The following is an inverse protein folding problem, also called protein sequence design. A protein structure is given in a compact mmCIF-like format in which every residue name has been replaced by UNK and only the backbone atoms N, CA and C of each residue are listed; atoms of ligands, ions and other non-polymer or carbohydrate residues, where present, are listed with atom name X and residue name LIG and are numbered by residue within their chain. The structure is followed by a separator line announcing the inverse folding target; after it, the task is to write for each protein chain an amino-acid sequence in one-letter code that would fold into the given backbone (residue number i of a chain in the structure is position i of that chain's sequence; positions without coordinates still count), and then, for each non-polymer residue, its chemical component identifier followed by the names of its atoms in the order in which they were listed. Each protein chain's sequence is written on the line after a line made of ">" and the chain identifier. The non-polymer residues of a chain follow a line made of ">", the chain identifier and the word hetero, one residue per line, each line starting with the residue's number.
data_IF_732911201501
#
_entry.id   IF_732911201501
#
_cell.length_a   1.000
_cell.length_b   1.000
_cell.length_c   1.000
_cell.angle_alpha   90.00
_cell.angle_beta   90.00
_cell.angle_gamma   90.00
#
_symmetry.space_group_name_H-M   'P 1'
#
loop_
_entity.id
_entity.type
_entity.pdbx_description
1 polymer ?
#
# COMPACT_ATOMS: atom_id res chain seq x y z
N UNK A 1 11.24 -41.68 44.49
CA UNK A 1 10.94 -42.37 45.64
C UNK A 1 9.84 -43.23 45.49
N UNK A 2 10.36 -44.76 45.03
CA UNK A 2 9.19 -45.76 45.29
C UNK A 2 9.85 -46.60 46.25
N UNK A 3 8.53 -46.38 47.53
CA UNK A 3 8.75 -47.17 48.40
C UNK A 3 8.89 -48.70 48.70
N UNK A 4 10.16 -48.83 48.61
CA UNK A 4 10.57 -50.45 49.29
C UNK A 4 10.59 -51.18 50.22
N UNK A 5 9.23 -51.26 50.88
CA UNK A 5 8.45 -51.77 52.08
C UNK A 5 7.52 -52.34 52.15
N UNK A 6 6.90 -53.33 51.36
CA UNK A 6 5.88 -53.78 51.00
C UNK A 6 6.33 -55.17 50.23
N UNK A 7 7.04 -55.83 50.27
CA UNK A 7 7.35 -57.18 49.90
C UNK A 7 7.58 -58.07 50.26
N UNK A 8 6.66 -58.56 51.15
CA UNK A 8 6.70 -59.96 52.16
C UNK A 8 5.16 -60.20 52.69
N UNK A 9 4.77 -60.84 51.95
CA UNK A 9 3.64 -61.84 51.59
C UNK A 9 2.70 -61.87 50.68
N UNK A 10 2.80 -63.13 50.02
CA UNK A 10 1.86 -63.48 48.96
C UNK A 10 2.35 -64.13 47.92
N UNK A 11 3.24 -64.92 47.76
CA UNK A 11 3.41 -65.93 46.31
C UNK A 11 2.63 -66.69 45.78
N UNK A 12 2.08 -65.62 44.69
CA UNK A 12 1.07 -66.24 43.83
C UNK A 12 1.89 -65.91 42.37
N UNK A 13 2.64 -66.79 42.60
CA UNK A 13 3.50 -67.20 41.22
C UNK A 13 2.87 -67.00 39.78
N UNK A 14 2.42 -65.71 39.66
CA UNK A 14 1.90 -65.43 38.27
C UNK A 14 2.82 -65.95 37.12
N UNK A 15 2.71 -67.24 36.49
CA UNK A 15 3.42 -67.80 35.66
C UNK A 15 3.12 -66.86 34.45
N UNK A 16 3.71 -65.28 34.31
CA UNK A 16 3.43 -64.56 33.46
C UNK A 16 4.11 -65.15 31.79
N UNK A 17 2.98 -66.31 31.03
CA UNK A 17 3.57 -67.07 30.02
C UNK A 17 3.67 -65.92 29.03
N UNK A 18 4.57 -65.27 28.65
CA UNK A 18 5.01 -64.67 27.64
C UNK A 18 4.77 -65.86 26.27
N UNK A 19 3.70 -65.54 25.59
CA UNK A 19 3.48 -65.66 24.25
C UNK A 19 4.54 -65.46 22.99
N UNK A 20 5.54 -65.89 22.71
CA UNK A 20 6.31 -65.81 21.85
C UNK A 20 5.51 -64.46 20.44
N UNK A 21 4.00 -65.67 20.10
CA UNK A 21 3.34 -64.91 19.11
C UNK A 21 2.92 -63.70 19.56
N UNK A 22 2.38 -63.16 20.49
CA UNK A 22 2.26 -62.33 21.15
C UNK A 22 3.35 -60.72 20.99
N UNK A 23 4.38 -61.21 21.11
CA UNK A 23 5.69 -60.31 20.77
C UNK A 23 5.64 -59.95 19.33
N UNK A 24 5.52 -61.34 17.86
CA UNK A 24 4.77 -60.98 17.36
C UNK A 24 4.36 -60.13 16.61
N UNK A 25 3.18 -60.33 17.22
CA UNK A 25 2.01 -59.69 16.67
C UNK A 25 2.06 -57.91 16.90
N UNK A 26 2.32 -57.51 18.17
CA UNK A 26 3.15 -56.36 18.49
C UNK A 26 4.21 -55.90 17.79
N UNK A 27 4.93 -56.36 17.00
CA UNK A 27 5.79 -56.08 16.60
C UNK A 27 5.38 -55.82 14.66
N UNK A 28 4.51 -56.72 14.36
CA UNK A 28 3.87 -56.47 12.73
C UNK A 28 2.55 -55.41 13.28
N UNK A 29 2.04 -54.93 13.89
CA UNK A 29 1.10 -53.94 14.50
C UNK A 29 2.27 -52.69 14.54
N UNK A 30 3.36 -52.87 14.93
CA UNK A 30 4.27 -51.50 14.75
C UNK A 30 4.55 -50.75 13.20
N UNK A 31 5.12 -51.91 13.13
CA UNK A 31 5.78 -52.23 11.21
C UNK A 31 4.50 -51.62 10.47
N UNK A 32 3.22 -51.85 10.86
CA UNK A 32 2.33 -51.51 10.05
C UNK A 32 1.48 -49.52 10.40
N UNK A 33 1.86 -49.46 11.86
CA UNK A 33 1.14 -48.41 11.96
C UNK A 33 2.68 -47.27 11.49
N UNK A 34 4.39 -47.70 11.66
CA UNK A 34 5.10 -46.91 10.81
C UNK A 34 4.77 -46.59 9.44
N UNK A 35 4.03 -47.68 8.51
CA UNK A 35 3.76 -47.73 6.97
C UNK A 35 2.30 -46.53 6.94
N UNK A 36 1.68 -46.41 7.80
CA UNK A 36 0.98 -45.33 7.99
C UNK A 36 1.23 -44.25 8.18
N UNK A 37 1.91 -44.26 9.13
CA UNK A 37 2.90 -42.85 9.54
C UNK A 37 3.37 -42.39 8.75
N UNK A 38 4.03 -42.85 7.68
CA UNK A 38 4.72 -42.96 6.44
C UNK A 38 3.89 -42.07 5.92
N UNK A 39 3.05 -42.98 4.91
CA UNK A 39 2.08 -42.40 3.95
C UNK A 39 1.06 -41.01 4.50
N UNK A 40 0.96 -40.72 5.76
CA UNK A 40 0.81 -39.58 6.18
C UNK A 40 1.69 -38.42 6.24
N UNK A 41 2.72 -38.75 6.14
CA UNK A 41 3.98 -37.85 6.24
C UNK A 41 4.07 -37.45 4.95
N UNK A 42 4.14 -38.30 3.78
CA UNK A 42 4.19 -38.27 2.14
C UNK A 42 3.14 -37.32 1.78
N UNK A 43 1.61 -37.52 2.48
CA UNK A 43 0.91 -36.32 2.45
C UNK A 43 0.89 -34.89 2.31
N UNK A 44 1.31 -35.07 3.85
CA UNK A 44 1.69 -33.85 4.45
C UNK A 44 2.51 -32.98 4.10
N UNK A 45 4.06 -33.63 3.14
CA UNK A 45 4.54 -33.19 2.51
C UNK A 45 4.20 -32.28 0.97
N UNK A 46 3.05 -32.98 0.71
CA UNK A 46 2.84 -32.72 -0.80
C UNK A 46 2.08 -31.70 -0.30
N UNK A 47 0.95 -31.61 0.80
CA UNK A 47 -0.18 -30.70 0.62
C UNK A 47 0.64 -29.45 1.47
N UNK A 48 1.75 -29.42 2.60
CA UNK A 48 2.85 -28.12 1.89
C UNK A 48 3.62 -27.95 0.54
N UNK A 49 3.47 -28.51 0.17
CA UNK A 49 4.31 -28.41 -1.08
C UNK A 49 3.09 -27.25 -1.96
N UNK A 50 1.59 -27.88 -2.21
CA UNK A 50 0.80 -26.94 -2.83
C UNK A 50 0.34 -26.16 -2.17
N UNK A 51 0.52 -25.93 -0.40
CA UNK A 51 0.13 -24.56 0.61
C UNK A 51 1.45 -23.46 -0.04
N UNK A 52 2.87 -23.70 -0.49
CA UNK A 52 3.64 -23.07 -1.10
C UNK A 52 3.46 -22.01 -2.12
N UNK A 53 2.84 -23.16 -2.78
CA UNK A 53 2.68 -22.41 -4.38
C UNK A 53 1.65 -21.48 -4.46
N UNK A 54 0.35 -21.78 -3.74
CA UNK A 54 -0.39 -21.10 -3.51
C UNK A 54 -0.28 -19.58 -2.72
N UNK A 55 0.69 -19.44 -1.59
CA UNK A 55 1.03 -18.53 -1.26
C UNK A 55 1.97 -17.67 -1.84
N UNK A 56 2.66 -18.72 -2.54
CA UNK A 56 3.28 -17.58 -3.85
C UNK A 56 2.34 -17.06 -4.74
N UNK A 57 1.51 -17.55 -5.62
CA UNK A 57 0.45 -17.01 -6.59
C UNK A 57 -0.11 -15.43 -5.48
N UNK A 58 -0.59 -15.95 -4.70
CA UNK A 58 -1.29 -14.75 -3.86
C UNK A 58 -0.40 -13.31 -3.33
N UNK A 59 1.00 -13.77 -2.76
CA UNK A 59 2.21 -12.69 -2.65
C UNK A 59 2.08 -11.68 -3.74
N UNK A 60 2.09 -12.78 -5.34
CA UNK A 60 2.74 -12.13 -6.31
C UNK A 60 1.17 -11.19 -6.65
N UNK A 61 0.08 -11.64 -6.56
CA UNK A 61 -0.78 -10.94 -7.05
C UNK A 61 -1.02 -10.09 -5.97
N UNK A 62 -0.80 -10.03 -4.63
CA UNK A 62 -0.71 -8.38 -3.77
C UNK A 62 0.14 -7.71 -4.25
N UNK A 63 1.52 -7.77 -4.79
CA UNK A 63 2.67 -7.15 -5.15
C UNK A 63 2.07 -6.22 -6.58
N UNK A 64 1.20 -7.09 -7.49
CA UNK A 64 0.48 -6.37 -8.36
C UNK A 64 -0.42 -5.34 -7.96
N UNK A 65 -1.45 -5.72 -6.93
CA UNK A 65 -2.10 -4.55 -6.58
C UNK A 65 -1.47 -3.47 -5.83
N UNK A 66 -0.53 -4.15 -5.42
CA UNK A 66 0.04 -2.17 -4.49
C UNK A 66 1.02 -1.76 -5.33
N UNK A 67 1.34 -1.80 -6.53
CA UNK A 67 1.83 -1.59 -7.35
C UNK A 67 0.82 -0.60 -8.25
N UNK A 68 -0.23 -1.46 -8.84
CA UNK A 68 -0.99 -0.33 -9.44
C UNK A 68 -2.04 0.54 -8.31
N UNK A 69 -2.56 0.38 -7.03
CA UNK A 69 -2.37 1.39 -6.41
C UNK A 69 -1.66 2.50 -6.11
N UNK A 70 0.09 2.21 -5.86
CA UNK A 70 0.67 3.21 -5.96
C UNK A 70 0.67 4.19 -7.59
N UNK A 71 0.53 3.43 -8.58
CA UNK A 71 0.79 4.07 -9.71
C UNK A 71 -1.12 5.25 -9.72
N UNK A 72 -1.90 4.51 -9.14
CA UNK A 72 -3.31 5.41 -8.80
C UNK A 72 -3.16 6.26 -8.20
N UNK A 73 -2.16 6.15 -6.96
CA UNK A 73 -1.85 7.13 -6.19
C UNK A 73 -1.22 8.58 -6.70
N UNK A 74 -0.29 8.38 -7.51
CA UNK A 74 0.86 9.10 -8.35
C UNK A 74 -0.32 9.77 -9.38
N UNK A 75 -1.20 9.06 -9.72
CA UNK A 75 -2.04 9.75 -11.07
C UNK A 75 -3.14 10.91 -10.19
N UNK A 76 -3.99 10.66 -9.01
CA UNK A 76 -4.33 11.41 -8.44
C UNK A 76 -3.27 12.45 -7.96
N UNK A 77 -1.76 12.64 -7.65
CA UNK A 77 -1.39 14.07 -6.96
C UNK A 77 -1.45 14.61 -8.14
N UNK A 78 -0.93 14.17 -9.32
CA UNK A 78 -0.63 15.06 -10.63
C UNK A 78 -2.12 15.25 -11.08
N UNK A 79 -3.24 14.95 -10.47
CA UNK A 79 -4.60 15.26 -10.72
C UNK A 79 -5.05 16.91 -10.35
N UNK A 80 -4.77 16.70 -8.63
CA UNK A 80 -4.70 17.19 -7.90
C UNK A 80 -4.10 18.98 -7.61
N UNK A 81 -2.25 18.87 -7.96
CA UNK A 81 -1.47 19.46 -8.77
C UNK A 81 -1.51 20.07 -9.89
N UNK A 82 -2.30 19.39 -11.11
CA UNK A 82 -3.05 20.81 -12.07
C UNK A 82 -4.44 21.06 -11.37
N UNK A 83 -5.00 20.93 -10.55
CA UNK A 83 -6.32 21.13 -10.63
C UNK A 83 -6.37 22.66 -9.26
N UNK A 84 -5.00 22.97 -8.55
CA UNK A 84 -4.50 23.95 -7.56
C UNK A 84 -4.14 24.71 -8.59
N UNK A 85 -3.02 24.57 -10.11
CA UNK A 85 -3.22 25.52 -11.11
C UNK A 85 -4.19 25.91 -11.38
N UNK A 86 -5.24 25.05 -12.19
CA UNK A 86 -6.42 25.50 -12.60
C UNK A 86 -7.18 26.51 -11.42
N UNK A 87 -7.28 26.40 -10.31
CA UNK A 87 -7.39 27.07 -9.13
C UNK A 87 -7.19 29.25 -9.32
N UNK A 88 -5.54 28.66 -9.25
CA UNK A 88 -4.65 29.86 -9.11
C UNK A 88 -4.95 30.14 -10.83
N UNK A 89 -5.02 30.01 -11.79
CA UNK A 89 -5.35 30.40 -12.84
C UNK A 89 -6.78 31.48 -13.52
N UNK A 90 -8.11 30.74 -12.07
CA UNK A 90 -9.34 31.25 -12.63
C UNK A 90 -8.96 32.45 -11.37
N UNK A 91 -8.45 32.41 -9.87
CA UNK A 91 -8.14 33.53 -9.38
C UNK A 91 -7.91 34.68 -10.24
N UNK A 92 -6.65 34.68 -10.86
CA UNK A 92 -5.55 35.52 -12.17
C UNK A 92 -6.67 35.90 -13.25
N UNK A 93 -7.57 35.17 -13.50
CA UNK A 93 -8.32 35.83 -14.28
C UNK A 93 -9.69 36.44 -13.77
N UNK A 94 -9.93 35.91 -12.49
CA UNK A 94 -10.99 37.10 -11.50
C UNK A 94 -10.72 38.35 -11.58
N UNK A 95 -9.40 38.59 -10.76
CA UNK A 95 -8.77 39.73 -11.02
C UNK A 95 -8.51 40.58 -11.99
N UNK A 96 -8.22 40.23 -12.90
CA UNK A 96 -8.22 40.54 -14.37
C UNK A 96 -9.70 41.36 -15.20
N UNK A 97 -10.64 40.59 -14.49
CA UNK A 97 -12.24 40.64 -14.63
C UNK A 97 -12.51 41.86 -13.82
N UNK A 98 -12.00 41.85 -12.54
CA UNK A 98 -12.15 43.57 -11.96
C UNK A 98 -11.26 44.15 -12.70
N UNK A 99 -10.28 43.97 -12.60
CA UNK A 99 -9.30 45.39 -13.57
C UNK A 99 -9.77 45.90 -15.12
N UNK A 100 -10.75 44.97 -15.78
CA UNK A 100 -11.03 45.08 -16.79
C UNK A 100 -12.56 46.31 -16.20
N UNK A 101 -13.00 45.52 -15.51
CA UNK A 101 -14.17 46.80 -15.35
C UNK A 101 -14.05 47.91 -15.21
N UNK A 102 -13.05 48.18 -14.26
CA UNK A 102 -12.36 50.02 -13.74
C UNK A 102 -12.02 50.17 -14.73
N UNK A 103 -10.98 49.55 -15.65
CA UNK A 103 -10.82 49.90 -16.83
C UNK A 103 -12.03 50.52 -18.40
N UNK A 104 -12.91 49.75 -18.02
CA UNK A 104 -14.11 50.44 -18.64
C UNK A 104 -14.67 51.64 -18.17
N UNK A 105 -14.73 52.15 -16.99
CA UNK A 105 -15.59 52.82 -15.80
C UNK A 105 -14.59 54.02 -16.51
N UNK A 106 -13.37 54.06 -16.46
CA UNK A 106 -12.66 54.95 -17.02
C UNK A 106 -12.29 55.35 -18.30
N UNK A 107 -12.52 54.60 -19.28
CA UNK A 107 -12.70 54.65 -20.56
C UNK A 107 -13.99 55.78 -20.64
N UNK A 108 -15.16 54.92 -20.04
CA UNK A 108 -16.75 55.57 -20.43
C UNK A 108 -16.08 57.34 -19.91
N UNK A 109 -15.85 57.42 -18.37
CA UNK A 109 -15.48 58.90 -18.10
C UNK A 109 -14.89 59.83 -19.17
N UNK A 110 -13.44 59.30 -19.48
CA UNK A 110 -12.57 59.70 -20.68
C UNK A 110 -13.71 60.37 -21.98
N UNK A 111 -14.54 59.33 -22.31
CA UNK A 111 -15.62 59.42 -23.28
C UNK A 111 -15.94 60.40 -23.19
N UNK A 112 -17.02 60.56 -21.79
CA UNK A 112 -17.67 61.36 -21.70
C UNK A 112 -17.56 63.05 -21.53
N UNK A 113 -16.28 62.68 -20.81
CA UNK A 113 -15.67 64.27 -20.51
C UNK A 113 -15.26 64.92 -22.09
N UNK A 114 -14.60 63.82 -22.68
CA UNK A 114 -14.02 64.36 -24.44
C UNK A 114 -15.45 64.58 -25.00
N UNK A 115 -16.09 64.35 -25.29
CA UNK A 115 -17.39 64.29 -25.70
C UNK A 115 -18.32 65.79 -25.36
N UNK A 116 -18.24 65.66 -23.96
CA UNK A 116 -18.75 67.19 -23.76
C UNK A 116 -17.70 68.64 -24.26
N UNK A 117 -16.23 68.27 -23.51
CA UNK A 117 -15.30 69.36 -24.31
C UNK A 117 -16.15 69.73 -25.87
N UNK A 118 -15.89 68.59 -26.46
CA UNK A 118 -16.24 68.56 -27.99
C UNK A 118 -17.53 69.26 -28.36
N UNK A 119 -18.81 69.24 -27.44
CA UNK A 119 -20.06 69.70 -27.43
C UNK A 119 -19.89 71.46 -27.03
N UNK A 120 -18.67 71.84 -26.49
CA UNK A 120 -18.69 72.95 -26.30
C UNK A 120 -18.04 74.05 -27.34
N UNK A 121 -17.26 73.15 -27.81
CA UNK A 121 -16.68 73.62 -29.10
C UNK A 121 -17.38 74.43 -30.10
N UNK A 122 -16.95 75.62 -30.20
CA UNK A 122 -17.88 76.84 -31.44
C UNK A 122 -16.84 76.91 -32.39
N UNK A 123 -15.78 76.93 -32.32
CA UNK A 123 -15.35 76.92 -34.10
C UNK A 123 -14.68 75.83 -34.66
N UNK A 124 -15.27 75.30 -35.79
CA UNK A 124 -14.33 74.52 -36.43
C UNK A 124 -13.19 74.29 -37.56
N UNK A 125 -12.50 74.99 -36.63
CA UNK A 125 -11.18 75.65 -36.66
C UNK A 125 -10.22 74.43 -36.70
N UNK A 126 -8.83 73.87 -37.24
CA UNK A 126 -8.04 72.73 -36.81
C UNK A 126 -6.94 73.90 -35.80
N UNK A 127 -5.97 73.00 -35.06
CA UNK A 127 -5.21 73.95 -33.63
C UNK A 127 -4.32 74.57 -34.56
N UNK A 128 -3.95 74.48 -35.03
CA UNK A 128 -2.37 75.20 -35.81
C UNK A 128 -2.93 76.64 -36.36
N UNK A 129 -4.46 76.16 -37.38
CA UNK A 129 -5.07 77.86 -37.79
C UNK A 129 -5.43 78.38 -36.45
N UNK A 130 -5.75 78.07 -35.31
CA UNK A 130 -5.66 78.82 -34.15
C UNK A 130 -5.10 79.75 -33.42
N UNK A 131 -3.96 79.10 -33.38
CA UNK A 131 -2.64 79.44 -33.00
C UNK A 131 -1.72 80.43 -34.07
N UNK A 132 -2.14 80.41 -35.23
CA UNK A 132 -1.63 81.19 -36.29
C UNK A 132 -2.78 82.35 -36.24
N UNK A 133 -3.82 82.41 -35.78
CA UNK A 133 -5.04 83.26 -35.84
C UNK A 133 -4.98 84.31 -34.37
N UNK A 134 -4.21 83.66 -33.42
CA UNK A 134 -3.94 84.28 -32.14
C UNK A 134 -2.68 85.10 -32.18
N UNK A 135 -1.44 83.98 -32.86
CA UNK A 135 -0.40 85.09 -32.80
C UNK A 135 -0.62 86.33 -34.32
N UNK A 136 -1.32 86.03 -35.20
CA UNK A 136 -1.37 87.47 -35.95
C UNK A 136 -2.04 88.74 -35.25
N UNK A 137 -3.19 88.40 -34.23
CA UNK A 137 -3.79 89.18 -33.91
C UNK A 137 -2.95 89.82 -32.61
N UNK A 138 -2.36 88.91 -32.30
CA UNK A 138 -1.23 89.84 -30.77
C UNK A 138 -0.04 90.19 -31.44
N UNK A 139 0.31 90.40 -32.79
CA UNK A 139 1.17 90.89 -33.60
C UNK A 139 0.41 92.36 -34.12
N UNK A 140 -0.54 92.17 -34.35
CA UNK A 140 -1.36 93.41 -34.77
C UNK A 140 -1.52 94.22 -33.79
N UNK A 141 -1.93 94.23 -32.45
CA UNK A 141 -2.40 94.68 -31.36
C UNK A 141 -0.68 95.38 -30.62
N UNK A 142 0.30 94.77 -31.23
CA UNK A 142 1.55 95.16 -30.65
C UNK A 142 2.39 96.37 -31.66
N UNK A 143 2.44 96.06 -32.86
CA UNK A 143 3.25 96.89 -33.99
C UNK A 143 2.28 97.79 -34.58
N UNK A 144 0.60 97.85 -34.13
CA UNK A 144 -0.63 98.65 -35.30
C UNK A 144 -1.21 99.79 -34.10
N UNK A 145 -0.84 101.03 -33.69
CA UNK A 145 -1.74 102.16 -33.13
C UNK A 145 -3.12 101.78 -33.54
N UNK A 146 -3.71 101.50 -32.63
CA UNK A 146 -5.40 101.25 -33.09
C UNK A 146 -5.79 102.01 -32.09
N UNK A 147 -7.43 102.32 -32.51
CA UNK A 147 -8.61 103.20 -31.25
C UNK A 147 -8.35 102.13 -30.06
N UNK A 148 -8.79 102.85 -29.09
CA UNK A 148 -9.32 102.04 -27.75
C UNK A 148 -10.17 100.73 -27.55
N UNK A 149 -11.14 101.13 -29.07
CA UNK A 149 -12.47 100.37 -29.44
C UNK A 149 -12.08 99.48 -30.14
N UNK A 150 -10.82 99.42 -31.43
CA UNK A 150 -10.23 98.20 -31.94
C UNK A 150 -9.21 97.29 -31.04
N UNK A 151 -8.47 97.87 -29.82
CA UNK A 151 -8.06 96.72 -29.12
C UNK A 151 -8.84 96.19 -27.98
N UNK A 152 -9.81 96.56 -27.66
CA UNK A 152 -10.82 95.82 -27.29
C UNK A 152 -11.57 94.64 -28.07
N UNK A 153 -11.90 94.91 -29.28
CA UNK A 153 -12.23 93.83 -30.03
C UNK A 153 -11.26 93.12 -30.48
N UNK A 154 -10.19 93.23 -30.38
CA UNK A 154 -8.60 92.15 -30.88
C UNK A 154 -8.54 91.81 -29.72
N UNK A 155 -8.50 91.89 -28.13
CA UNK A 155 -8.52 91.26 -27.23
C UNK A 155 -9.51 90.58 -26.85
N UNK A 156 -10.57 90.78 -27.22
CA UNK A 156 -11.97 89.79 -26.89
C UNK A 156 -12.08 88.67 -27.87
N UNK A 157 -11.31 88.92 -29.14
CA UNK A 157 -11.19 87.97 -30.20
C UNK A 157 -9.67 86.79 -29.80
N UNK A 158 -9.08 87.40 -29.16
CA UNK A 158 -8.04 86.59 -28.78
C UNK A 158 -8.82 85.28 -27.57
N UNK A 159 -9.19 86.22 -26.71
CA UNK A 159 -10.15 86.03 -25.51
C UNK A 159 -11.03 84.64 -26.31
N UNK A 160 -11.54 84.27 -27.09
CA UNK A 160 -12.86 83.82 -27.67
C UNK A 160 -11.63 82.45 -28.11
N UNK A 161 -10.50 82.62 -28.76
CA UNK A 161 -9.80 81.93 -29.88
C UNK A 161 -8.70 81.13 -28.54
N UNK A 162 -7.91 81.66 -27.25
CA UNK A 162 -7.83 80.73 -26.33
C UNK A 162 -8.62 80.56 -25.19
N UNK A 163 -10.20 80.60 -25.45
CA UNK A 163 -10.85 79.40 -24.85
C UNK A 163 -10.86 78.00 -25.78
N UNK A 164 -11.28 78.51 -27.33
CA UNK A 164 -11.43 77.18 -28.01
C UNK A 164 -10.43 76.76 -28.06
N UNK A 165 -9.07 77.38 -28.00
CA UNK A 165 -7.54 76.56 -28.10
C UNK A 165 -7.33 75.33 -26.88
N UNK A 166 -8.26 75.80 -25.66
CA UNK A 166 -8.19 75.20 -24.59
C UNK A 166 -9.14 73.94 -24.81
N UNK A 167 -10.25 74.18 -25.00
CA UNK A 167 -10.88 73.01 -25.12
C UNK A 167 -10.46 71.81 -26.01
N UNK A 168 -9.87 72.39 -26.85
CA UNK A 168 -9.27 71.57 -28.16
C UNK A 168 -8.22 70.64 -27.31
N UNK A 169 -7.36 71.57 -26.27
CA UNK A 169 -6.47 70.41 -25.78
C UNK A 169 -6.88 69.92 -24.77
N UNK A 170 -7.71 70.23 -24.25
CA UNK A 170 -8.29 69.27 -22.93
C UNK A 170 -9.16 68.03 -23.78
N UNK A 171 -9.68 68.46 -25.01
CA UNK A 171 -10.19 67.47 -26.16
C UNK A 171 -9.28 65.77 -26.44
N UNK A 172 -8.15 66.63 -27.08
CA UNK A 172 -7.05 65.81 -27.32
C UNK A 172 -6.32 65.01 -26.22
N UNK A 173 -6.45 65.80 -25.14
CA UNK A 173 -5.93 65.04 -23.79
C UNK A 173 -6.93 63.85 -23.48
N UNK A 174 -7.66 64.42 -23.55
CA UNK A 174 -8.94 62.75 -22.90
C UNK A 174 -9.12 61.94 -24.06
N UNK A 175 -8.75 62.07 -25.63
CA UNK A 175 -8.75 61.41 -26.58
C UNK A 175 -7.22 60.39 -26.38
N UNK A 176 -6.13 61.06 -26.09
CA UNK A 176 -5.04 60.11 -26.01
C UNK A 176 -5.10 59.32 -24.32
N UNK A 177 -5.65 59.79 -23.72
CA UNK A 177 -6.06 58.58 -22.14
C UNK A 177 -6.73 57.88 -22.68
N UNK A 178 -8.15 58.02 -23.48
CA UNK A 178 -8.97 56.86 -23.92
C UNK A 178 -8.35 56.01 -24.69
N UNK A 179 -7.47 56.31 -25.82
CA UNK A 179 -6.72 55.45 -26.66
C UNK A 179 -5.77 54.87 -25.46
N UNK A 180 -4.96 55.52 -24.46
CA UNK A 180 -4.21 54.39 -23.60
C UNK A 180 -5.07 53.86 -23.23
N UNK A 181 -6.05 53.75 -22.15
CA UNK A 181 -6.96 52.70 -21.71
C UNK A 181 -7.36 51.57 -22.87
N UNK A 182 -7.90 51.88 -23.85
CA UNK A 182 -8.42 50.79 -25.07
C UNK A 182 -7.32 49.53 -25.01
N UNK A 183 -6.04 50.30 -25.23
CA UNK A 183 -4.92 49.58 -25.33
C UNK A 183 -4.77 48.37 -24.10
N UNK A 184 -4.60 49.17 -22.79
CA UNK A 184 -4.37 48.44 -21.96
C UNK A 184 -5.67 47.47 -21.91
N UNK A 185 -7.13 47.96 -22.17
CA UNK A 185 -8.17 46.75 -21.77
C UNK A 185 -7.84 45.32 -23.01
N UNK A 186 -7.46 46.27 -24.43
CA UNK A 186 -7.38 44.85 -25.27
C UNK A 186 -6.16 43.80 -24.95
N UNK A 187 -5.02 44.38 -24.25
CA UNK A 187 -3.84 43.67 -23.84
C UNK A 187 -4.17 42.66 -22.98
N UNK A 188 -5.54 42.74 -21.58
CA UNK A 188 -6.01 42.35 -20.74
C UNK A 188 -6.48 41.21 -21.45
N UNK A 189 -7.69 41.80 -22.45
CA UNK A 189 -8.42 40.71 -22.53
C UNK A 189 -7.74 39.78 -23.75
N UNK A 190 -6.66 40.02 -23.81
CA UNK A 190 -6.04 38.99 -24.99
C UNK A 190 -4.81 37.82 -23.82
N UNK A 191 -4.65 38.39 -22.24
CA UNK A 191 -4.66 37.76 -21.18
C UNK A 191 -5.20 37.19 -20.86
N UNK A 192 -6.62 37.63 -20.60
CA UNK A 192 -7.73 36.81 -19.95
C UNK A 192 -8.08 35.55 -21.20
N UNK A 193 -7.99 36.06 -22.28
CA UNK A 193 -8.30 35.10 -23.29
C UNK A 193 -7.63 33.60 -23.61
N UNK A 194 -5.85 34.02 -23.16
CA UNK A 194 -5.09 32.91 -23.11
C UNK A 194 -5.23 32.48 -21.50
N UNK A 195 -5.46 32.51 -20.50
CA UNK A 195 -5.33 32.00 -19.68
C UNK A 195 -6.81 31.38 -19.88
N UNK A 196 -7.42 31.39 -20.44
CA UNK A 196 -8.97 30.99 -20.59
C UNK A 196 -8.81 29.56 -21.18
N UNK A 197 -7.78 29.27 -22.55
CA UNK A 197 -7.12 27.91 -22.98
C UNK A 197 -6.94 27.56 -22.44
N UNK A 198 -5.75 28.07 -21.75
CA UNK A 198 -5.18 27.02 -20.55
C UNK A 198 -5.72 26.46 -19.47
N UNK A 199 -6.65 26.92 -19.05
CA UNK A 199 -7.60 25.90 -18.28
C UNK A 199 -8.16 25.08 -18.72
N UNK A 200 -8.17 25.28 -20.11
CA UNK A 200 -9.39 24.09 -20.57
C UNK A 200 -8.37 22.95 -20.71
N UNK A 201 -6.99 23.66 -21.52
CA UNK A 201 -6.20 22.60 -21.80
C UNK A 201 -5.75 21.58 -20.24
N UNK A 202 -5.30 22.26 -19.18
CA UNK A 202 -5.24 21.61 -17.96
C UNK A 202 -6.67 21.23 -17.49
N UNK A 203 -7.82 21.54 -17.48
CA UNK A 203 -8.75 20.78 -17.37
C UNK A 203 -8.92 19.40 -17.92
N UNK A 204 -8.61 18.80 -19.60
CA UNK A 204 -8.58 17.87 -20.03
C UNK A 204 -7.93 16.97 -19.93
N UNK A 205 -6.25 18.00 -19.29
CA UNK A 205 -5.15 16.70 -18.69
C UNK A 205 -5.52 16.37 -17.44
N UNK A 206 -6.23 17.16 -16.31
CA UNK A 206 -6.65 16.09 -15.38
C UNK A 206 -7.79 15.28 -15.45
N UNK A 207 -8.97 15.34 -16.04
CA UNK A 207 -10.14 14.88 -16.60
C UNK A 207 -9.03 12.92 -17.58
N UNK A 208 -7.89 13.52 -18.09
CA UNK A 208 -7.23 11.90 -18.59
C UNK A 208 -6.55 11.37 -17.33
N UNK A 209 -5.81 12.25 -16.63
CA UNK A 209 -5.36 11.64 -14.80
C UNK A 209 -6.31 10.95 -14.12
N UNK A 210 -7.36 11.30 -14.08
CA UNK A 210 -8.48 10.98 -13.65
C UNK A 210 -9.00 9.40 -13.95
N UNK A 211 -9.26 9.38 -15.28
CA UNK A 211 -9.65 8.31 -15.90
C UNK A 211 -8.34 7.15 -15.78
N UNK A 212 -7.16 7.57 -15.99
CA UNK A 212 -6.39 6.59 -15.89
C UNK A 212 -5.55 5.92 -14.07
N UNK A 213 -6.31 6.61 -13.22
CA UNK A 213 -6.38 6.68 -11.64
C UNK A 213 -7.51 5.62 -11.83
N UNK A 214 -8.71 6.16 -11.93
CA UNK A 214 -9.99 5.23 -12.21
C UNK A 214 -9.54 3.57 -12.47
N UNK A 215 -8.92 3.89 -13.85
CA UNK A 215 -8.64 2.64 -14.34
C UNK A 215 -7.54 1.49 -14.03
N UNK A 216 -6.64 2.65 -13.35
CA UNK A 216 -5.58 1.51 -12.26
C UNK A 216 -6.40 1.02 -10.78
N UNK A 217 -7.22 1.52 -10.55
CA UNK A 217 -8.17 1.19 -9.45
C UNK A 217 -9.17 0.47 -9.62
N UNK A 218 -9.67 -0.41 -10.66
CA UNK A 218 -10.34 -1.14 -11.18
C UNK A 218 -9.76 -2.24 -11.12
N UNK A 219 -8.53 -2.02 -11.85
CA UNK A 219 -7.93 -3.40 -12.50
C UNK A 219 -6.72 -4.11 -10.66
N UNK A 220 -6.84 -3.21 -9.76
CA UNK A 220 -6.38 -3.63 -8.99
C UNK A 220 -7.35 -4.41 -8.08
N UNK A 221 -8.39 -3.94 -7.86
CA UNK A 221 -9.96 -4.32 -7.21
C UNK A 221 -10.18 -5.97 -7.74
N UNK A 222 -10.18 -5.97 -9.15
CA UNK A 222 -9.75 -6.80 -10.15
C UNK A 222 -8.93 -7.72 -9.54
N UNK A 223 -7.59 -7.72 -9.55
CA UNK A 223 -6.67 -8.43 -9.16
C UNK A 223 -6.75 -9.02 -7.56
N UNK A 224 -7.37 -7.90 -7.24
CA UNK A 224 -7.50 -8.44 -5.47
C UNK A 224 -8.33 -9.36 -5.06
N UNK A 225 -9.47 -9.39 -6.31
CA UNK A 225 -10.50 -10.80 -6.20
C UNK A 225 -9.57 -12.13 -5.93
N UNK A 226 -9.01 -11.95 -7.45
CA UNK A 226 -8.43 -13.04 -7.65
C UNK A 226 -6.91 -13.56 -6.36
N UNK A 227 -6.51 -12.30 -5.47
CA UNK A 227 -5.69 -12.85 -4.63
C UNK A 227 -6.50 -12.92 -3.21
N UNK A 228 -7.63 -12.70 -3.19
CA UNK A 228 -8.38 -13.59 -1.84
C UNK A 228 -9.29 -14.74 -2.32
N UNK A 229 -9.29 -15.00 -3.52
CA UNK A 229 -9.58 -16.26 -3.96
C UNK A 229 -8.48 -17.36 -3.78
N UNK A 230 -7.40 -16.98 -3.93
CA UNK A 230 -6.42 -17.76 -3.23
C UNK A 230 -5.80 -17.73 -2.16
N UNK A 231 -6.03 -16.90 -1.39
CA UNK A 231 -6.16 -16.67 0.27
C UNK A 231 -6.92 -17.71 0.59
N UNK A 232 -8.31 -17.80 0.23
CA UNK A 232 -9.41 -19.32 0.62
C UNK A 232 -8.68 -20.25 0.05
N UNK A 233 -8.10 -20.54 -0.93
CA UNK A 233 -7.34 -21.66 -1.17
C UNK A 233 -6.12 -22.05 0.12
N UNK A 234 -5.49 -21.06 0.38
CA UNK A 234 -4.40 -21.16 1.78
C UNK A 234 -5.11 -21.30 2.65
N UNK A 235 -6.12 -20.83 3.10
CA UNK A 235 -7.02 -21.56 4.34
C UNK A 235 -7.57 -22.62 4.48
N UNK A 236 -8.21 -23.07 3.20
CA UNK A 236 -8.29 -24.88 3.24
C UNK A 236 -7.15 -25.87 3.04
N UNK A 237 -6.01 -25.55 2.71
CA UNK A 237 -5.04 -26.47 2.70
C UNK A 237 -4.12 -26.03 4.06
N UNK A 238 -4.25 -24.96 4.86
CA UNK A 238 -3.84 -25.17 6.20
C UNK A 238 -4.70 -25.79 7.33
N UNK A 239 -6.11 -25.90 7.03
CA UNK A 239 -6.82 -26.58 7.74
C UNK A 239 -6.87 -28.47 7.28
N UNK A 240 -6.82 -28.55 6.31
CA UNK A 240 -6.06 -30.01 5.78
C UNK A 240 -5.38 -30.26 6.37
N UNK A 241 -4.07 -29.31 6.35
CA UNK A 241 -2.83 -29.69 7.33
C UNK A 241 -2.63 -30.15 8.37
N UNK A 242 -3.97 -29.31 9.36
CA UNK A 242 -3.92 -29.18 10.52
C UNK A 242 -4.27 -30.70 11.24
N UNK A 243 -5.39 -31.06 10.35
CA UNK A 243 -6.01 -32.04 10.20
C UNK A 243 -5.12 -33.63 10.13
N UNK A 244 -4.69 -33.28 9.23
CA UNK A 244 -3.21 -34.42 9.30
C UNK A 244 -2.54 -34.64 10.23
N UNK A 245 -2.14 -33.64 10.62
CA UNK A 245 -0.74 -33.08 11.70
C UNK A 245 -1.47 -33.79 13.15
N UNK A 246 -2.80 -33.40 13.35
CA UNK A 246 -3.61 -34.50 14.63
C UNK A 246 -3.76 -36.15 14.43
N UNK A 247 -4.05 -36.57 13.00
CA UNK A 247 -3.82 -38.32 12.55
C UNK A 247 -2.64 -38.22 12.97
N UNK A 248 -1.36 -37.85 11.99
CA UNK A 248 -0.10 -37.94 12.14
C UNK A 248 0.60 -38.10 14.25
N UNK A 249 -0.10 -37.49 14.99
CA UNK A 249 0.26 -37.56 16.51
C UNK A 249 -0.72 -38.70 16.87
N UNK A 250 -1.64 -39.16 16.37
CA UNK A 250 -2.50 -40.12 17.07
C UNK A 250 -1.67 -41.69 16.60
N UNK A 251 -1.17 -41.95 15.50
CA UNK A 251 -0.33 -42.73 14.99
C UNK A 251 0.81 -42.70 15.60
N UNK A 252 1.39 -41.95 15.97
CA UNK A 252 2.59 -41.45 16.46
C UNK A 252 2.65 -41.95 18.36
N UNK A 253 1.60 -41.68 18.99
CA UNK A 253 0.85 -41.91 20.18
C UNK A 253 0.92 -43.74 20.26
N UNK A 254 -0.08 -44.08 19.02
CA UNK A 254 -0.50 -45.12 19.42
C UNK A 254 1.00 -46.28 18.86
N UNK A 255 2.16 -45.65 18.13
CA UNK A 255 3.24 -46.46 17.82
C UNK A 255 3.92 -46.66 19.26
N UNK A 256 4.25 -45.37 20.21
CA UNK A 256 4.88 -45.31 21.68
C UNK A 256 4.43 -46.42 22.28
N UNK A 257 3.08 -46.03 22.42
CA UNK A 257 2.35 -47.29 23.12
C UNK A 257 2.15 -48.35 22.98
N UNK A 258 2.47 -49.62 21.77
CA UNK A 258 2.94 -50.21 21.48
C UNK A 258 4.72 -50.66 21.49
N UNK A 259 5.47 -49.58 21.38
CA UNK A 259 6.33 -50.42 22.13
C UNK A 259 6.96 -50.03 22.75
N UNK A 260 6.57 -49.47 24.01
CA UNK A 260 6.57 -49.56 25.03
C UNK A 260 5.74 -51.14 25.90
N UNK A 261 4.72 -51.61 25.21
CA UNK A 261 4.23 -52.87 25.59
C UNK A 261 5.32 -53.69 24.79
N UNK A 262 5.76 -53.82 24.06
CA UNK A 262 6.84 -54.55 23.08
C UNK A 262 8.09 -54.49 24.00
N UNK A 263 8.36 -53.52 24.50
CA UNK A 263 9.67 -53.56 25.28
C UNK A 263 9.83 -54.26 26.98
N UNK A 264 8.02 -54.00 27.30
CA UNK A 264 8.03 -54.68 28.06
C UNK A 264 7.62 -56.29 28.36
N UNK A 265 7.26 -56.99 27.38
CA UNK A 265 7.21 -58.10 27.02
C UNK A 265 8.32 -58.83 26.84
N UNK A 266 9.14 -58.16 26.41
CA UNK A 266 11.16 -58.68 25.71
C UNK A 266 11.23 -58.56 27.39
N UNK A 267 11.43 -57.57 28.48
CA UNK A 267 11.99 -57.69 29.27
C UNK A 267 11.35 -58.74 30.19
N UNK A 268 10.18 -59.26 30.16
CA UNK A 268 9.49 -60.03 31.09
C UNK A 268 10.67 -61.50 30.32
N UNK A 269 10.17 -61.63 28.69
CA UNK A 269 11.02 -63.07 28.28
C UNK A 269 12.34 -63.18 28.66
N UNK A 270 12.95 -61.96 29.01
CA UNK A 270 14.20 -61.88 29.37
C UNK A 270 14.27 -62.58 31.13
N UNK A 271 13.41 -61.64 31.78
CA UNK A 271 13.64 -62.31 33.16
C UNK A 271 13.03 -63.67 33.30
N UNK A 272 12.14 -64.69 32.77
CA UNK A 272 12.07 -65.47 32.77
C UNK A 272 12.72 -66.83 31.91
N UNK A 273 13.45 -66.39 30.92
CA UNK A 273 14.94 -67.23 30.47
C UNK A 273 15.78 -67.16 31.33
N UNK A 274 16.55 -66.03 31.82
CA UNK A 274 17.23 -66.04 32.97
C UNK A 274 17.09 -66.96 34.28
N UNK A 275 15.65 -67.06 35.15
CA UNK A 275 14.91 -67.90 35.66
C UNK A 275 15.09 -69.41 35.22
N UNK A 276 14.64 -69.70 34.17
CA UNK A 276 14.71 -70.98 33.38
C UNK A 276 16.47 -71.28 33.66
N UNK A 277 16.90 -70.17 33.01
CA UNK A 277 18.82 -70.87 33.58
C UNK A 277 18.82 -70.74 34.70
N UNK A 278 19.03 -70.50 35.73
CA UNK A 278 18.57 -70.44 37.19
C UNK A 278 18.05 -71.58 37.79
N UNK A 279 16.97 -71.76 37.64
CA UNK A 279 16.44 -73.21 37.88
C UNK A 279 17.32 -74.71 37.24
N UNK A 280 17.31 -74.28 36.26
CA UNK A 280 18.01 -75.48 35.38
C UNK A 280 19.46 -75.76 35.87
N UNK A 281 20.54 -74.82 35.99
CA UNK A 281 21.92 -74.75 36.61
C UNK A 281 21.62 -75.24 37.97
N UNK A 282 20.39 -75.05 39.16
CA UNK A 282 20.05 -75.57 40.16
C UNK A 282 19.97 -76.69 40.52
N UNK A 283 18.92 -77.15 39.61
CA UNK A 283 18.76 -78.41 39.61
C UNK A 283 19.91 -79.38 38.68
N UNK A 284 20.69 -79.37 38.01
CA UNK A 284 21.61 -79.92 37.91
C UNK A 284 22.79 -79.78 39.16
N UNK A 285 22.87 -78.30 39.91
CA UNK A 285 23.76 -78.73 41.36
C UNK A 285 23.07 -79.45 42.03
N UNK A 286 21.79 -79.60 42.40
CA UNK A 286 21.33 -80.85 43.18
C UNK A 286 21.42 -82.28 42.92
N UNK A 287 21.52 -82.56 41.87
CA UNK A 287 21.88 -83.95 40.95
C UNK A 287 23.11 -84.44 41.35
N UNK A 288 23.86 -83.39 41.13
CA UNK A 288 25.57 -83.44 41.47
C UNK A 288 25.38 -83.54 43.30
N UNK A 289 24.81 -82.73 43.73
CA UNK A 289 24.84 -82.81 45.12
C UNK A 289 24.72 -84.53 45.89
N UNK A 290 23.41 -84.41 44.98
CA UNK A 290 23.52 -86.49 44.94
C UNK A 290 24.15 -87.11 44.87
N UNK A 291 24.92 -86.97 43.85
CA UNK A 291 25.97 -87.87 43.36
C UNK A 291 27.39 -88.13 44.37
N UNK A 292 27.22 -86.77 45.03
CA UNK A 292 28.34 -86.35 45.77
C UNK A 292 27.84 -87.21 47.12
N UNK A 293 26.96 -87.39 47.69
CA UNK A 293 26.50 -87.86 48.73
C UNK A 293 26.35 -89.27 48.55
N UNK A 294 26.34 -90.14 47.65
CA UNK A 294 26.59 -91.87 47.08
C UNK A 294 27.78 -91.60 46.54
N UNK A 295 28.98 -91.05 47.02
CA UNK A 295 30.31 -91.48 46.56
C UNK A 295 30.62 -91.36 45.34
N UNK A 296 29.87 -91.08 44.05
CA UNK A 296 29.81 -91.46 43.10
C UNK A 296 31.55 -90.11 42.36
N UNK A 297 31.84 -90.17 41.09
CA UNK A 297 32.87 -89.42 40.75
C UNK A 297 32.15 -88.24 40.40
N UNK A 298 32.55 -87.35 40.93
CA UNK A 298 31.78 -85.99 39.94
C UNK A 298 32.97 -85.42 39.14
N UNK A 299 32.37 -84.72 37.90
CA UNK A 299 33.08 -84.01 36.84
C UNK A 299 33.39 -82.62 37.48
N UNK A 300 34.61 -81.61 36.57
CA UNK A 300 34.80 -81.18 37.33
C UNK A 300 33.49 -79.37 37.15
N UNK A 301 32.69 -79.47 35.81
CA UNK A 301 31.89 -78.72 35.98
C UNK A 301 30.53 -78.69 37.34
N UNK A 302 30.52 -79.93 37.56
CA UNK A 302 29.61 -80.38 38.50
C UNK A 302 29.98 -79.39 39.99
N UNK A 303 31.04 -79.76 40.44
CA UNK A 303 31.99 -79.42 41.43
C UNK A 303 31.87 -77.76 41.44
N UNK A 304 31.82 -77.27 40.29
CA UNK A 304 32.15 -75.96 40.27
C UNK A 304 30.55 -75.71 40.31
N UNK A 305 29.83 -76.18 39.83
CA UNK A 305 27.93 -75.89 40.62
C UNK A 305 27.66 -76.19 41.71
N UNK A 306 28.43 -76.94 42.40
CA UNK A 306 28.15 -77.22 43.67
C UNK A 306 29.02 -75.73 45.09
N UNK A 307 30.37 -75.37 43.93
CA UNK A 307 30.56 -74.41 45.31
C UNK A 307 29.80 -73.32 44.52
N UNK A 308 29.24 -72.80 43.67
CA UNK A 308 28.79 -71.67 43.23
C UNK A 308 27.55 -71.49 43.98
N UNK A 309 26.90 -72.68 44.17
CA UNK A 309 25.33 -72.46 44.86
C UNK A 309 25.76 -72.72 46.46
N UNK A 310 26.82 -72.90 47.07
CA UNK A 310 27.28 -73.53 48.69
C UNK A 310 26.81 -74.36 48.92
N UNK A 311 26.79 -75.49 48.21
CA UNK A 311 26.28 -76.68 48.30
C UNK A 311 27.68 -77.76 49.47
N UNK A 312 28.62 -77.60 48.68
CA UNK A 312 29.62 -78.27 49.56
C UNK A 312 30.84 -77.43 49.96
#
# INVERSE_FOLDING_TARGET
>A
MINYSKMEEGEETMQVKVDPEEIKRIKAEIEALEREKKGIQERLDQLQKELNIWIQKRDEKNKEVRQLREKAREYKNRRDEINQQIQELKKNREDINAKLDLLYQEAMEYRAKRDEYRQLRRLKMPKEKIEERIEKLEWELQTNPTTPEREKQIVDQIQVLATELEILQQTERFHKKLQETRKKIESLKRARRAMGMEIQKLANQSQQFHEQMLKAYQQADEIKKEADEYHQKVLELREKIIDIRKELREVERKIFEFDQKHKELIAYKMVAKMRSKKDATFERAVEALEKFKRGEKLTLDELLLLQRYNLV
#
